data_IF_126865441760
#
_entry.id   IF_126865441760
#
_cell.length_a   1.000
_cell.length_b   1.000
_cell.length_c   1.000
_cell.angle_alpha   90.00
_cell.angle_beta   90.00
_cell.angle_gamma   90.00
#
_symmetry.space_group_name_H-M   'P 1'
#
loop_
_entity.id
_entity.type
_entity.pdbx_description
1 polymer ?
#
# COMPACT_ATOMS: atom_id res chain seq x y z
N UNK A 1 19.23 -112.22 -29.44
CA UNK A 1 19.77 -110.73 -29.94
C UNK A 1 19.33 -109.51 -29.23
N UNK A 2 19.57 -109.48 -28.00
CA UNK A 2 20.31 -107.92 -28.22
C UNK A 2 19.93 -106.84 -28.00
N UNK A 3 19.50 -105.42 -27.47
CA UNK A 3 20.09 -105.24 -26.00
C UNK A 3 19.46 -104.36 -25.01
N UNK A 4 19.18 -104.48 -23.98
CA UNK A 4 18.65 -103.52 -22.71
C UNK A 4 19.27 -102.59 -22.97
N UNK A 5 19.35 -100.96 -22.48
CA UNK A 5 18.92 -100.57 -21.36
C UNK A 5 18.45 -98.94 -20.86
N UNK A 6 17.65 -98.67 -19.98
CA UNK A 6 17.31 -97.52 -19.06
C UNK A 6 17.41 -96.13 -19.99
N UNK A 7 16.93 -94.90 -19.38
CA UNK A 7 16.83 -94.56 -17.99
C UNK A 7 15.39 -93.81 -17.74
N UNK A 8 14.81 -93.26 -16.80
CA UNK A 8 13.91 -92.70 -16.15
C UNK A 8 14.35 -91.22 -15.81
N UNK A 9 13.94 -90.62 -16.41
CA UNK A 9 13.28 -89.25 -15.22
C UNK A 9 12.61 -87.88 -16.50
N UNK A 10 11.85 -87.82 -16.15
CA UNK A 10 10.87 -86.77 -15.69
C UNK A 10 9.70 -86.62 -16.38
N UNK A 11 8.97 -87.76 -15.03
CA UNK A 11 7.04 -87.05 -14.71
C UNK A 11 7.04 -85.67 -13.97
N UNK A 12 6.97 -84.73 -15.29
CA UNK A 12 6.97 -83.46 -14.35
C UNK A 12 6.73 -82.16 -15.35
N UNK A 13 5.03 -81.42 -15.75
CA UNK A 13 4.75 -80.38 -15.60
C UNK A 13 4.28 -79.97 -17.40
N UNK A 14 2.98 -80.72 -17.26
CA UNK A 14 2.32 -79.71 -18.11
C UNK A 14 0.87 -79.46 -17.39
N UNK A 15 1.83 -78.66 -16.70
CA UNK A 15 0.83 -77.31 -15.77
C UNK A 15 0.65 -76.47 -17.14
N UNK A 16 -0.77 -76.29 -17.08
CA UNK A 16 -1.11 -75.04 -17.52
C UNK A 16 -0.71 -74.00 -16.92
N UNK A 17 0.33 -73.24 -17.51
CA UNK A 17 1.15 -72.09 -17.00
C UNK A 17 -0.10 -71.20 -18.04
N UNK A 18 -1.36 -70.57 -17.15
CA UNK A 18 -1.48 -69.30 -17.30
C UNK A 18 -0.34 -68.32 -17.34
N UNK A 19 -0.16 -68.28 -18.96
CA UNK A 19 0.42 -67.09 -19.09
C UNK A 19 0.71 -65.61 -18.30
N UNK A 20 1.52 -65.97 -17.30
CA UNK A 20 1.65 -63.94 -17.15
C UNK A 20 1.48 -63.29 -17.87
N UNK A 21 0.18 -62.74 -18.97
CA UNK A 21 0.79 -61.65 -19.33
C UNK A 21 1.44 -60.66 -19.02
N UNK A 22 2.57 -60.21 -18.95
CA UNK A 22 3.77 -59.44 -18.59
C UNK A 22 2.97 -58.22 -18.73
N UNK A 23 2.25 -57.40 -17.43
CA UNK A 23 1.94 -56.22 -17.61
C UNK A 23 3.27 -55.17 -17.69
N UNK A 24 2.97 -54.97 -19.22
CA UNK A 24 4.20 -53.81 -19.77
C UNK A 24 4.10 -52.84 -18.93
N UNK A 25 4.05 -51.75 -18.00
CA UNK A 25 3.68 -50.65 -17.46
C UNK A 25 4.61 -49.84 -18.36
N UNK A 26 3.47 -48.98 -18.90
CA UNK A 26 4.04 -47.81 -20.29
C UNK A 26 4.05 -47.14 -19.91
N UNK A 27 5.25 -45.89 -19.22
CA UNK A 27 5.13 -44.79 -18.52
C UNK A 27 5.26 -44.13 -19.63
N UNK A 28 3.94 -42.98 -19.56
CA UNK A 28 3.70 -42.02 -20.98
C UNK A 28 3.41 -40.54 -19.81
N UNK A 29 4.88 -39.81 -20.53
CA UNK A 29 5.18 -38.70 -20.01
C UNK A 29 4.07 -37.59 -20.65
N UNK A 30 3.25 -36.95 -19.84
CA UNK A 30 1.96 -36.17 -19.89
C UNK A 30 2.43 -34.92 -19.47
N UNK A 31 2.50 -34.17 -20.87
CA UNK A 31 2.48 -32.09 -20.86
C UNK A 31 1.91 -31.71 -19.91
N UNK A 32 2.40 -30.71 -18.41
CA UNK A 32 1.10 -30.03 -18.14
C UNK A 32 2.36 -28.66 -17.34
N UNK A 33 1.42 -27.87 -17.20
CA UNK A 33 2.15 -26.61 -16.97
C UNK A 33 2.51 -27.02 -15.36
N UNK A 34 3.87 -26.11 -15.29
CA UNK A 34 4.38 -26.38 -14.43
C UNK A 34 3.42 -25.45 -12.99
N UNK A 35 3.28 -26.05 -11.86
CA UNK A 35 2.11 -25.35 -10.70
C UNK A 35 2.68 -23.98 -10.18
N UNK A 36 3.91 -23.50 -10.76
CA UNK A 36 3.97 -21.57 -10.35
C UNK A 36 3.60 -21.17 -11.05
N UNK A 37 2.70 -21.88 -12.39
CA UNK A 37 2.88 -20.76 -13.70
C UNK A 37 1.38 -21.12 -13.93
N UNK A 38 0.57 -21.41 -12.83
CA UNK A 38 -0.73 -21.94 -13.14
C UNK A 38 -1.68 -19.95 -12.91
N UNK A 39 -0.96 -19.28 -12.60
CA UNK A 39 -1.40 -17.56 -12.12
C UNK A 39 -0.65 -17.00 -12.76
N UNK A 40 -0.54 -17.79 -14.63
CA UNK A 40 0.36 -16.99 -15.65
C UNK A 40 -0.68 -17.10 -16.88
N UNK A 41 -0.88 -15.87 -17.06
CA UNK A 41 -2.15 -15.63 -18.40
C UNK A 41 -1.41 -16.73 -19.43
N UNK A 42 -0.57 -16.12 -20.03
CA UNK A 42 0.23 -16.60 -21.47
C UNK A 42 0.41 -18.30 -21.31
N UNK A 43 0.98 -18.58 -20.08
CA UNK A 43 1.41 -20.06 -19.34
C UNK A 43 -0.22 -20.65 -19.33
N UNK A 44 -1.78 -20.35 -18.79
CA UNK A 44 -2.36 -21.08 -19.22
C UNK A 44 -3.36 -20.93 -20.22
N UNK A 45 -3.21 -19.80 -20.94
CA UNK A 45 -4.18 -19.86 -22.35
C UNK A 45 -3.27 -20.38 -23.29
N UNK A 46 -1.98 -20.76 -23.57
CA UNK A 46 -0.88 -20.91 -24.24
C UNK A 46 -1.65 -22.60 -24.28
N UNK A 47 -1.07 -22.92 -22.93
CA UNK A 47 -1.36 -24.34 -22.81
C UNK A 47 -2.72 -25.01 -23.21
N UNK A 48 -3.97 -24.42 -22.86
CA UNK A 48 -5.40 -24.91 -23.02
C UNK A 48 -5.54 -24.73 -24.48
N UNK A 49 -4.87 -23.78 -25.52
CA UNK A 49 -5.14 -23.84 -27.17
C UNK A 49 -4.68 -24.96 -27.24
N UNK A 50 -3.37 -25.33 -27.03
CA UNK A 50 -2.41 -26.27 -27.59
C UNK A 50 -3.09 -27.59 -26.90
N UNK A 51 -3.92 -27.95 -25.46
CA UNK A 51 -4.26 -29.31 -25.20
C UNK A 51 -5.62 -29.20 -25.49
N UNK A 52 -6.14 -28.12 -25.10
CA UNK A 52 -7.41 -28.33 -24.95
C UNK A 52 -8.30 -29.60 -23.89
N UNK A 53 -9.40 -30.23 -24.37
CA UNK A 53 -9.71 -31.31 -23.81
C UNK A 53 -8.60 -32.64 -23.36
N UNK A 54 -7.50 -32.62 -24.40
CA UNK A 54 -6.19 -33.40 -23.76
C UNK A 54 -6.04 -33.24 -22.32
N UNK A 55 -5.70 -34.73 -21.75
CA UNK A 55 -5.68 -35.08 -20.44
C UNK A 55 -7.42 -34.60 -19.34
N UNK A 56 -8.17 -34.18 -19.95
CA UNK A 56 -9.22 -33.91 -19.08
C UNK A 56 -9.06 -35.44 -18.24
N UNK A 57 -10.02 -36.42 -18.73
CA UNK A 57 -10.30 -37.75 -17.92
C UNK A 57 -8.76 -37.42 -16.59
N UNK A 58 -7.53 -37.61 -16.53
CA UNK A 58 -6.59 -37.29 -15.74
C UNK A 58 -6.76 -35.91 -14.45
N UNK A 59 -7.24 -34.93 -15.60
CA UNK A 59 -7.82 -34.02 -14.27
C UNK A 59 -8.82 -33.91 -13.19
N UNK A 60 -10.12 -35.00 -14.09
CA UNK A 60 -11.23 -35.17 -13.77
C UNK A 60 -11.22 -36.09 -12.17
N UNK A 61 -10.01 -36.69 -12.77
CA UNK A 61 -9.82 -38.05 -11.58
C UNK A 61 -8.76 -37.23 -10.55
N UNK A 62 -8.06 -36.09 -10.67
CA UNK A 62 -7.62 -35.33 -9.79
C UNK A 62 -8.26 -34.47 -8.96
N UNK A 63 -9.42 -33.91 -9.88
CA UNK A 63 -10.50 -33.14 -8.81
C UNK A 63 -11.23 -34.14 -7.93
N UNK A 64 -11.93 -35.38 -8.86
CA UNK A 64 -12.15 -36.08 -7.50
C UNK A 64 -11.51 -36.27 -6.73
N UNK A 65 -10.29 -36.38 -6.51
CA UNK A 65 -9.03 -36.37 -5.13
C UNK A 65 -9.49 -35.63 -4.61
N UNK A 66 -9.44 -34.13 -4.60
CA UNK A 66 -10.02 -33.13 -3.96
C UNK A 66 -10.35 -32.96 -3.30
N UNK A 67 -11.83 -33.51 -4.03
CA UNK A 67 -13.03 -33.70 -3.26
C UNK A 67 -13.26 -34.08 -2.25
N UNK A 68 -12.81 -35.19 -2.51
CA UNK A 68 -12.46 -36.78 -1.13
C UNK A 68 -11.73 -36.21 -0.02
N UNK A 69 -10.87 -35.46 -0.63
CA UNK A 69 -9.72 -35.13 0.59
C UNK A 69 -10.15 -33.72 1.55
N UNK A 70 -10.96 -32.84 1.07
CA UNK A 70 -11.74 -31.81 1.69
C UNK A 70 -11.55 -31.91 3.30
N UNK A 71 -12.25 -32.88 3.42
CA UNK A 71 -12.92 -33.22 4.94
C UNK A 71 -11.89 -33.68 5.70
N UNK A 72 -10.87 -34.24 5.33
CA UNK A 72 -9.87 -34.90 6.01
C UNK A 72 -8.20 -34.59 5.99
N UNK A 73 -7.71 -33.84 4.85
CA UNK A 73 -6.44 -33.63 4.52
C UNK A 73 -6.39 -31.81 3.30
N UNK A 74 -6.93 -31.29 4.19
CA UNK A 74 -7.02 -29.70 3.18
C UNK A 74 -5.91 -29.72 2.11
N UNK A 75 -4.47 -29.99 2.91
CA UNK A 75 -3.46 -29.43 1.79
C UNK A 75 -3.28 -30.82 1.08
N UNK A 76 -3.65 -31.41 0.96
CA UNK A 76 -3.94 -32.65 0.12
C UNK A 76 -4.98 -32.41 -1.08
N UNK A 77 -6.30 -31.82 -0.83
CA UNK A 77 -6.87 -31.50 -1.73
C UNK A 77 -6.91 -30.16 -2.61
N UNK A 78 -6.11 -28.87 -1.87
CA UNK A 78 -5.32 -28.53 -2.65
C UNK A 78 -4.25 -28.52 -3.56
N UNK A 79 -3.38 -29.36 -3.60
CA UNK A 79 -2.20 -30.20 -3.94
C UNK A 79 -3.19 -30.63 -4.95
N UNK A 80 -4.34 -31.76 -4.96
CA UNK A 80 -4.88 -32.13 -5.93
C UNK A 80 -5.78 -30.99 -6.94
N UNK A 81 -6.24 -30.34 -6.53
CA UNK A 81 -6.75 -29.13 -7.36
C UNK A 81 -6.14 -28.66 -8.26
N UNK A 82 -4.54 -28.05 -7.48
CA UNK A 82 -3.69 -27.53 -8.33
C UNK A 82 -3.00 -28.79 -9.76
N UNK A 83 -3.25 -30.02 -9.30
CA UNK A 83 -2.37 -31.16 -10.27
C UNK A 83 -3.96 -31.17 -11.53
N UNK A 84 -5.39 -31.25 -11.10
CA UNK A 84 -6.19 -30.75 -11.93
C UNK A 84 -6.04 -30.01 -13.56
N UNK A 85 -5.80 -28.26 -12.45
CA UNK A 85 -5.21 -27.00 -13.53
C UNK A 85 -4.31 -27.84 -13.97
N UNK A 86 -3.16 -27.92 -13.69
CA UNK A 86 -2.30 -27.98 -14.75
C UNK A 86 -2.29 -29.08 -15.51
N UNK A 87 -3.29 -29.88 -16.15
CA UNK A 87 -3.01 -30.73 -17.11
C UNK A 87 -4.91 -30.17 -17.71
N UNK A 88 -5.61 -29.39 -17.11
CA UNK A 88 -7.07 -28.96 -18.16
C UNK A 88 -7.05 -27.45 -17.18
N UNK A 89 -6.24 -26.45 -17.07
CA UNK A 89 -6.94 -25.27 -16.38
C UNK A 89 -8.53 -24.78 -16.95
N UNK A 90 -9.29 -24.81 -16.30
CA UNK A 90 -10.89 -24.61 -16.44
C UNK A 90 -10.96 -23.35 -15.29
N UNK A 91 -11.97 -22.64 -15.73
CA UNK A 91 -12.72 -21.46 -14.65
C UNK A 91 -13.14 -22.17 -13.49
N UNK A 92 -14.11 -23.22 -13.80
CA UNK A 92 -14.51 -24.02 -12.60
C UNK A 92 -13.50 -24.91 -11.31
N UNK A 93 -12.27 -25.40 -12.25
CA UNK A 93 -11.28 -25.97 -11.18
C UNK A 93 -10.97 -24.14 -10.22
N UNK A 94 -10.05 -22.85 -10.61
CA UNK A 94 -9.61 -22.12 -10.17
C UNK A 94 -10.84 -21.42 -9.36
N UNK A 95 -12.11 -21.54 -9.68
CA UNK A 95 -13.04 -21.70 -8.53
C UNK A 95 -13.45 -22.14 -7.40
N UNK A 96 -13.21 -23.85 -7.47
CA UNK A 96 -12.72 -24.81 -6.41
C UNK A 96 -11.57 -24.45 -5.91
N UNK A 97 -10.44 -24.18 -6.22
CA UNK A 97 -9.52 -24.07 -5.62
C UNK A 97 -9.38 -22.65 -4.91
N UNK A 98 -10.23 -21.70 -5.49
CA UNK A 98 -10.25 -20.67 -4.52
C UNK A 98 -10.84 -20.87 -2.80
N UNK A 99 -11.90 -21.66 -3.40
CA UNK A 99 -12.97 -22.41 -2.30
C UNK A 99 -11.90 -22.75 -1.02
N UNK A 100 -10.95 -23.65 -1.46
CA UNK A 100 -10.16 -24.75 -0.85
C UNK A 100 -8.92 -23.50 -0.10
N UNK A 101 -8.65 -22.60 -0.50
CA UNK A 101 -7.63 -21.94 -0.47
C UNK A 101 -7.96 -21.28 0.96
N UNK A 102 -9.16 -20.54 0.24
CA UNK A 102 -10.24 -19.97 1.99
C UNK A 102 -10.38 -20.54 3.14
N UNK A 103 -10.93 -21.68 2.91
CA UNK A 103 -11.22 -23.03 4.04
C UNK A 103 -10.02 -22.91 4.76
N UNK A 104 -8.42 -23.62 4.26
CA UNK A 104 -7.70 -23.51 4.63
C UNK A 104 -6.81 -22.11 5.09
N UNK A 105 -7.20 -21.18 4.71
CA UNK A 105 -6.52 -19.93 5.62
C UNK A 105 -5.86 -19.22 4.65
N UNK A 106 -5.16 -20.26 3.43
CA UNK A 106 -3.90 -19.72 2.56
C UNK A 106 -4.69 -18.66 1.89
N UNK A 107 -5.05 -17.66 2.64
CA UNK A 107 -5.45 -16.12 2.22
C UNK A 107 -4.23 -15.18 1.63
N UNK A 108 -2.94 -15.75 1.37
CA UNK A 108 -1.89 -14.89 0.95
C UNK A 108 -1.99 -15.59 -0.45
N UNK A 109 -2.25 -17.07 -1.16
CA UNK A 109 -2.43 -17.55 -2.26
C UNK A 109 -3.65 -17.16 -3.19
N UNK A 110 -5.05 -17.30 -1.60
CA UNK A 110 -5.89 -17.26 -2.68
C UNK A 110 -6.44 -16.20 -3.31
N UNK A 111 -5.51 -14.81 -2.97
CA UNK A 111 -5.37 -13.35 -3.22
C UNK A 111 -4.80 -13.35 -4.52
N UNK A 112 -3.55 -13.95 -4.91
CA UNK A 112 -2.87 -14.12 -5.97
C UNK A 112 -4.08 -14.62 -7.41
N UNK A 113 -4.62 -15.78 -6.64
CA UNK A 113 -5.36 -16.70 -7.67
C UNK A 113 -7.01 -15.73 -8.06
N UNK A 114 -7.45 -15.08 -6.91
CA UNK A 114 -8.04 -13.93 -7.42
C UNK A 114 -8.07 -12.77 -8.12
N UNK A 115 -6.53 -12.22 -7.91
CA UNK A 115 -6.16 -11.56 -8.68
C UNK A 115 -6.11 -11.51 -10.40
N UNK A 116 -5.30 -13.07 -10.62
CA UNK A 116 -5.53 -13.85 -11.64
C UNK A 116 -6.68 -13.91 -12.66
N UNK A 117 -8.01 -13.62 -10.98
CA UNK A 117 -9.09 -14.49 -11.99
C UNK A 117 -10.19 -12.19 -12.24
N UNK A 118 -9.86 -11.84 -11.50
CA UNK A 118 -10.15 -10.61 -12.00
C UNK A 118 -9.83 -9.18 -12.26
N UNK A 119 -7.99 -9.35 -12.48
CA UNK A 119 -8.05 -8.68 -13.67
C UNK A 119 -7.58 -8.85 -14.66
N UNK A 120 -7.13 -7.82 -15.63
CA UNK A 120 -7.23 -7.74 -16.97
C UNK A 120 -5.54 -8.23 -16.83
N UNK A 121 -5.30 -9.63 -17.76
CA UNK A 121 -3.90 -9.75 -17.73
C UNK A 121 -3.26 -9.21 -19.27
N UNK A 122 -2.09 -8.67 -19.44
CA UNK A 122 -1.40 -8.68 -20.72
C UNK A 122 -1.00 -9.95 -21.40
N UNK A 123 -1.74 -10.54 -22.71
CA UNK A 123 -1.08 -11.87 -23.10
C UNK A 123 -0.16 -11.12 -24.20
N UNK A 124 0.93 -12.14 -24.06
CA UNK A 124 2.12 -11.63 -25.51
C UNK A 124 1.80 -11.74 -26.79
N UNK A 125 1.20 -13.10 -26.32
CA UNK A 125 0.85 -13.76 -27.78
C UNK A 125 -0.92 -12.96 -28.53
N UNK A 126 -1.38 -12.28 -27.78
CA UNK A 126 -2.38 -11.70 -28.21
C UNK A 126 -2.43 -9.98 -28.43
N UNK A 127 -1.18 -9.74 -27.93
CA UNK A 127 -0.66 -7.90 -28.01
C UNK A 127 -1.86 -7.43 -26.93
N UNK A 128 -2.92 -8.19 -26.32
CA UNK A 128 -3.89 -7.19 -25.38
C UNK A 128 -4.31 -7.96 -24.14
N UNK A 129 -4.77 -6.85 -23.27
CA UNK A 129 -4.92 -7.28 -22.25
C UNK A 129 -6.48 -7.63 -22.33
N UNK A 130 -6.79 -9.00 -21.18
CA UNK A 130 -7.60 -9.30 -21.45
C UNK A 130 -8.47 -10.68 -20.21
N UNK A 131 -9.39 -10.85 -19.74
CA UNK A 131 -9.75 -11.79 -18.64
C UNK A 131 -9.31 -13.41 -19.04
N UNK A 132 -8.75 -13.80 -18.51
CA UNK A 132 -8.28 -14.99 -18.52
C UNK A 132 -9.37 -15.75 -19.10
N UNK A 133 -10.66 -16.51 -18.47
CA UNK A 133 -11.59 -16.73 -18.73
C UNK A 133 -12.78 -16.21 -19.15
N UNK A 134 -12.97 -14.92 -18.07
CA UNK A 134 -14.64 -14.73 -18.45
C UNK A 134 -14.58 -13.23 -17.51
N UNK A 135 -15.13 -12.22 -17.76
CA UNK A 135 -15.58 -11.01 -16.82
C UNK A 135 -15.50 -11.61 -16.12
N UNK A 136 -15.43 -10.76 -14.58
CA UNK A 136 -15.01 -11.23 -13.27
C UNK A 136 -16.89 -10.81 -12.71
N UNK A 137 -17.62 -11.35 -11.85
CA UNK A 137 -18.46 -11.41 -11.18
C UNK A 137 -17.91 -10.26 -10.22
N UNK A 138 -19.38 -9.31 -9.43
CA UNK A 138 -19.39 -8.89 -8.06
C UNK A 138 -18.83 -9.63 -7.18
N UNK A 139 -19.08 -10.87 -6.94
CA UNK A 139 -18.58 -11.94 -5.87
C UNK A 139 -16.89 -12.05 -5.72
N UNK A 140 -16.56 -11.86 -7.33
CA UNK A 140 -15.31 -12.60 -7.48
C UNK A 140 -14.52 -11.12 -7.20
N UNK A 141 -15.05 -9.93 -7.21
CA UNK A 141 -14.44 -8.32 -7.30
C UNK A 141 -14.09 -8.40 -5.56
N UNK A 142 -15.27 -8.66 -5.08
CA UNK A 142 -15.66 -8.67 -3.43
C UNK A 142 -14.34 -9.51 -2.86
N UNK A 143 -14.12 -10.82 -3.30
CA UNK A 143 -13.64 -12.08 -2.93
C UNK A 143 -12.21 -11.43 -3.11
N UNK A 144 -11.44 -10.66 -3.81
CA UNK A 144 -10.08 -10.18 -4.09
C UNK A 144 -10.22 -8.93 -3.01
N UNK A 145 -10.75 -8.31 -2.62
CA UNK A 145 -10.85 -6.99 -1.68
C UNK A 145 -10.52 -7.75 -0.54
N UNK A 146 -11.60 -8.55 -0.07
CA UNK A 146 -11.63 -8.89 1.26
C UNK A 146 -10.66 -9.77 1.59
N UNK A 147 -10.04 -10.42 1.03
CA UNK A 147 -8.96 -11.42 0.78
C UNK A 147 -7.26 -10.31 0.71
N UNK A 148 -7.10 -9.31 -0.17
CA UNK A 148 -6.34 -8.71 0.22
C UNK A 148 -6.13 -7.77 1.82
N UNK A 149 -7.47 -7.79 2.59
CA UNK A 149 -7.59 -7.18 4.15
C UNK A 149 -6.97 -8.66 4.79
N UNK A 150 -7.75 -9.78 4.35
CA UNK A 150 -7.07 -10.56 5.43
C UNK A 150 -5.57 -11.40 4.77
N UNK A 151 -4.52 -10.99 3.80
CA UNK A 151 -3.44 -11.04 3.44
C UNK A 151 -2.74 -9.99 4.11
N UNK A 152 -2.37 -9.15 4.27
CA UNK A 152 -2.24 -7.45 4.26
C UNK A 152 -2.46 -6.80 5.61
N UNK A 153 -3.90 -6.89 6.09
CA UNK A 153 -4.84 -6.41 7.21
C UNK A 153 -4.78 -4.95 7.22
N UNK A 154 -4.96 -4.57 5.58
CA UNK A 154 -5.90 -3.53 5.00
C UNK A 154 -6.35 -3.59 3.69
N UNK A 155 -7.18 -3.00 3.16
CA UNK A 155 -7.73 -2.71 1.94
C UNK A 155 -6.41 -1.62 1.05
N UNK A 156 -6.12 -1.92 -0.01
CA UNK A 156 -5.57 -1.18 -0.85
C UNK A 156 -6.83 -0.12 -1.39
N UNK A 157 -6.33 0.93 -1.35
CA UNK A 157 -7.10 2.05 -1.78
C UNK A 157 -7.68 2.01 -3.52
N UNK A 158 -6.47 1.64 -4.30
CA UNK A 158 -6.60 1.55 -5.60
C UNK A 158 -8.16 0.60 -6.26
N UNK A 159 -8.03 -0.92 -5.06
CA UNK A 159 -8.90 -2.02 -5.26
C UNK A 159 -10.76 -1.20 -5.26
N UNK A 160 -10.31 -0.43 -4.23
CA UNK A 160 -11.76 0.64 -3.93
C UNK A 160 -12.34 1.41 -4.97
N UNK A 161 -11.34 2.15 -5.69
CA UNK A 161 -11.51 3.38 -6.66
C UNK A 161 -11.56 2.08 -7.83
N UNK A 162 -11.05 1.33 -8.51
CA UNK A 162 -11.63 0.75 -9.77
C UNK A 162 -12.91 0.27 -9.16
N UNK A 163 -13.66 -0.28 -8.09
CA UNK A 163 -14.69 -0.78 -8.29
C UNK A 163 -15.64 0.06 -8.09
N UNK A 164 -15.36 0.83 -8.36
CA UNK A 164 -16.15 2.89 -7.86
C UNK A 164 -15.94 3.07 -9.24
N UNK A 165 -14.91 3.29 -9.92
CA UNK A 165 -15.01 3.48 -11.54
C UNK A 165 -15.97 2.48 -12.73
N UNK A 166 -15.71 1.27 -12.10
CA UNK A 166 -16.51 0.00 -12.48
C UNK A 166 -17.99 0.44 -12.77
N UNK A 167 -18.43 1.36 -11.52
CA UNK A 167 -19.86 1.44 -11.39
C UNK A 167 -20.75 0.72 -10.33
N UNK A 168 -19.85 0.14 -9.20
CA UNK A 168 -20.31 -0.62 -8.48
C UNK A 168 -21.10 0.56 -7.17
N UNK A 169 -21.64 0.21 -6.58
CA UNK A 169 -21.88 1.09 -5.03
C UNK A 169 -20.94 0.48 -3.47
N UNK A 170 -19.88 1.86 -3.88
CA UNK A 170 -18.87 1.54 -2.69
C UNK A 170 -19.67 1.79 -1.25
N UNK A 171 -20.90 1.78 -1.05
CA UNK A 171 -21.58 2.06 0.24
C UNK A 171 -21.90 0.10 0.82
N UNK A 172 -22.60 -0.34 -0.72
CA UNK A 172 -22.98 -1.83 -0.39
C UNK A 172 -21.98 -2.16 0.00
N UNK A 173 -20.23 -2.01 -1.02
CA UNK A 173 -19.23 -2.77 -0.66
C UNK A 173 -18.59 -2.75 1.07
N UNK A 174 -18.88 -1.49 1.77
CA UNK A 174 -18.48 -1.33 2.99
C UNK A 174 -19.36 -1.82 4.00
N UNK A 175 -20.67 -2.19 3.56
CA UNK A 175 -21.44 -2.83 4.50
C UNK A 175 -21.48 -3.97 4.45
N UNK A 176 -21.17 -4.77 3.24
CA UNK A 176 -20.50 -6.10 3.32
C UNK A 176 -19.51 -6.31 3.85
N UNK A 177 -18.46 -5.69 3.51
CA UNK A 177 -16.94 -6.02 4.60
C UNK A 177 -17.30 -6.09 5.63
N UNK A 178 -17.97 -4.79 6.39
CA UNK A 178 -18.42 -4.60 8.02
C UNK A 178 -18.68 -6.38 8.40
N UNK A 179 -19.77 -6.61 7.44
CA UNK A 179 -20.58 -7.99 7.94
C UNK A 179 -19.76 -9.09 7.87
N UNK A 180 -18.56 -9.18 7.14
CA UNK A 180 -17.46 -10.41 7.10
C UNK A 180 -17.43 -11.08 8.31
N UNK A 181 -17.28 -11.72 8.87
CA UNK A 181 -16.98 -12.71 10.01
C UNK A 181 -15.63 -12.67 9.58
N UNK A 182 -15.37 -13.00 8.75
CA UNK A 182 -13.73 -13.70 8.39
C UNK A 182 -12.25 -12.06 8.80
N UNK A 183 -13.11 -10.61 8.67
CA UNK A 183 -12.27 -9.64 8.60
C UNK A 183 -12.12 -9.51 9.88
N UNK A 184 -13.11 -9.42 10.91
CA UNK A 184 -12.96 -8.88 12.49
C UNK A 184 -12.15 -7.47 12.05
N UNK A 185 -13.20 -6.93 11.25
CA UNK A 185 -12.60 -5.40 11.39
C UNK A 185 -13.10 -4.70 13.35
N UNK A 186 -12.11 -4.29 13.90
CA UNK A 186 -12.41 -3.45 15.54
C UNK A 186 -12.50 -2.17 15.01
N UNK A 187 -14.37 -2.00 14.91
CA UNK A 187 -14.76 -0.03 14.97
C UNK A 187 -14.13 0.29 15.75
N UNK A 188 -13.73 -0.17 17.20
CA UNK A 188 -13.32 1.00 18.29
C UNK A 188 -12.28 1.97 18.31
N UNK A 189 -11.23 0.89 17.07
CA UNK A 189 -10.19 1.07 16.86
C UNK A 189 -10.15 2.59 15.77
N UNK A 190 -8.79 3.34 16.12
CA UNK A 190 -8.40 4.80 15.28
C UNK A 190 -8.61 4.31 13.87
N UNK A 191 -7.76 3.01 13.51
CA UNK A 191 -7.88 2.79 12.72
C UNK A 191 -8.91 2.22 11.57
N UNK A 192 -9.58 2.55 12.18
CA UNK A 192 -11.61 1.98 11.73
C UNK A 192 -11.71 3.31 11.02
N UNK A 193 -11.11 4.06 10.99
CA UNK A 193 -11.36 5.73 10.56
C UNK A 193 -11.03 5.39 9.26
N UNK A 194 -9.57 5.12 8.87
CA UNK A 194 -9.24 5.25 7.67
C UNK A 194 -9.66 4.06 6.83
N UNK A 195 -10.58 2.71 7.12
CA UNK A 195 -11.26 2.34 6.85
C UNK A 195 -12.45 3.14 6.24
N UNK A 196 -12.77 3.94 6.76
CA UNK A 196 -14.36 4.24 6.47
C UNK A 196 -14.23 5.72 5.62
N UNK A 197 -12.88 6.22 5.71
CA UNK A 197 -12.71 6.71 4.40
C UNK A 197 -12.65 6.32 3.19
N UNK A 198 -12.29 5.55 2.64
CA UNK A 198 -12.47 4.91 1.33
C UNK A 198 -13.70 4.91 0.71
N UNK A 199 -14.68 4.89 1.90
CA UNK A 199 -16.18 4.43 1.39
C UNK A 199 -16.84 5.62 1.46
N UNK A 200 -16.24 7.26 1.65
CA UNK A 200 -17.24 8.23 1.98
C UNK A 200 -17.09 8.78 0.73
N UNK A 201 -18.33 9.16 0.47
CA UNK A 201 -18.66 10.57 -0.98
C UNK A 201 -17.92 11.54 -0.90
N UNK A 202 -17.92 12.75 -1.39
CA UNK A 202 -16.89 13.86 -1.82
C UNK A 202 -17.27 14.75 -0.51
N UNK A 203 -19.51 15.11 -0.03
CA UNK A 203 -19.92 15.17 0.56
C UNK A 203 -19.43 14.98 1.89
N UNK A 204 -19.55 13.74 2.19
CA UNK A 204 -19.29 13.11 3.52
C UNK A 204 -17.37 13.26 4.12
N UNK A 205 -16.42 13.10 2.85
CA UNK A 205 -15.38 13.71 3.00
C UNK A 205 -15.38 15.45 3.21
N UNK A 206 -16.12 16.14 2.66
CA UNK A 206 -16.19 17.30 3.34
C UNK A 206 -16.63 17.68 4.55
N UNK A 207 -17.84 17.23 4.91
CA UNK A 207 -18.59 17.06 6.38
C UNK A 207 -17.29 16.52 7.64
N UNK A 208 -16.45 15.00 7.18
CA UNK A 208 -15.57 14.57 7.69
C UNK A 208 -14.61 15.59 7.96
N UNK A 209 -13.87 16.45 7.42
CA UNK A 209 -12.87 17.22 7.82
C UNK A 209 -13.17 18.32 8.25
N UNK A 210 -14.38 18.61 8.81
CA UNK A 210 -15.09 19.65 9.33
C UNK A 210 -14.80 19.33 10.77
N UNK A 211 -15.04 18.05 10.73
CA UNK A 211 -15.48 17.49 12.13
C UNK A 211 -14.54 17.62 13.46
N UNK A 212 -14.95 18.03 14.45
CA UNK A 212 -14.46 18.74 15.91
C UNK A 212 -13.47 17.32 16.12
N UNK A 213 -14.30 15.84 16.33
CA UNK A 213 -13.53 15.06 16.56
C UNK A 213 -12.47 14.19 15.69
N UNK A 214 -12.32 14.77 14.54
CA UNK A 214 -11.44 13.91 13.79
C UNK A 214 -10.34 14.97 13.94
N UNK A 215 -10.42 16.16 13.71
CA UNK A 215 -9.20 17.12 14.49
C UNK A 215 -8.97 16.59 15.53
N UNK A 216 -9.30 17.05 16.62
CA UNK A 216 -9.05 16.56 18.44
C UNK A 216 -8.11 15.33 18.04
N UNK A 217 -8.71 14.34 17.32
CA UNK A 217 -8.25 13.37 17.50
C UNK A 217 -6.73 13.55 16.76
N UNK A 218 -6.37 13.96 15.82
CA UNK A 218 -5.36 14.21 14.95
C UNK A 218 -4.75 15.23 16.00
N UNK A 219 -4.80 16.43 17.01
CA UNK A 219 -3.96 17.16 17.71
C UNK A 219 -3.92 15.99 18.78
N UNK A 220 -4.02 15.28 19.28
CA UNK A 220 -4.27 14.42 20.69
C UNK A 220 -2.90 13.41 19.66
N UNK A 221 -2.87 13.27 18.45
CA UNK A 221 -1.64 12.07 18.04
C UNK A 221 -0.40 13.24 18.02
N UNK A 222 -0.02 14.24 18.22
CA UNK A 222 0.97 14.66 18.51
C UNK A 222 1.49 15.13 19.77
N UNK A 223 2.84 14.75 19.64
CA UNK A 223 3.31 14.22 20.94
C UNK A 223 3.85 15.14 22.21
N UNK A 224 4.36 16.49 21.22
CA UNK A 224 5.06 17.92 21.88
C UNK A 224 3.73 19.19 21.97
N UNK A 225 3.92 19.09 23.39
CA UNK A 225 2.48 20.03 24.07
C UNK A 225 3.95 21.44 24.24
N UNK A 226 5.24 21.89 24.14
CA UNK A 226 5.99 22.98 24.36
C UNK A 226 5.60 23.58 23.99
N UNK A 227 4.96 25.19 24.66
CA UNK A 227 4.74 26.61 23.70
C UNK A 227 5.92 27.11 24.04
N UNK A 228 7.41 26.71 23.77
CA UNK A 228 8.37 27.30 24.03
C UNK A 228 9.42 26.40 23.25
N UNK A 229 9.91 26.56 22.29
CA UNK A 229 10.98 26.08 21.54
C UNK A 229 11.46 27.08 20.60
N UNK A 230 12.74 26.76 19.91
CA UNK A 230 13.83 27.06 18.97
C UNK A 230 13.56 26.67 17.50
N UNK A 231 13.41 26.72 16.15
CA UNK A 231 13.78 26.33 15.35
C UNK A 231 15.27 27.01 15.13
N UNK A 232 16.64 26.18 14.69
CA UNK A 232 17.73 27.06 14.74
C UNK A 232 17.86 26.46 13.01
N UNK A 233 19.01 26.69 12.48
CA UNK A 233 19.74 26.15 11.28
C UNK A 233 19.21 24.86 10.94
N UNK A 234 20.13 23.98 11.80
CA UNK A 234 20.47 22.60 11.70
C UNK A 234 18.58 21.93 11.91
N UNK A 235 18.03 22.42 12.80
CA UNK A 235 16.54 21.98 12.72
C UNK A 235 15.67 22.37 11.18
N UNK A 236 15.83 23.46 10.74
CA UNK A 236 15.56 23.98 9.80
C UNK A 236 15.85 22.68 8.79
N UNK A 237 17.35 22.11 8.80
CA UNK A 237 17.03 21.36 7.59
C UNK A 237 16.53 20.02 8.05
N UNK A 238 16.50 19.68 9.50
CA UNK A 238 16.07 18.18 9.71
C UNK A 238 15.01 17.64 9.39
N UNK A 239 14.57 17.90 8.14
CA UNK A 239 13.78 16.74 7.49
C UNK A 239 14.37 14.95 7.48
N UNK A 240 13.49 14.49 9.05
CA UNK A 240 13.90 12.88 8.65
C UNK A 240 13.18 12.13 7.39
N UNK A 241 13.96 11.85 6.03
CA UNK A 241 13.36 10.73 5.01
C UNK A 241 13.26 9.65 5.63
N UNK A 242 12.38 8.41 5.94
CA UNK A 242 12.68 7.60 5.74
C UNK A 242 12.37 6.54 4.45
N UNK A 243 13.48 5.55 4.46
CA UNK A 243 13.76 5.11 2.73
C UNK A 243 12.11 4.89 2.10
N UNK A 244 12.68 6.01 1.02
CA UNK A 244 11.56 5.47 -0.38
C UNK A 244 11.81 6.63 -1.34
N UNK A 245 12.18 6.53 -2.49
CA UNK A 245 11.90 6.96 -3.88
C UNK A 245 10.25 7.39 -3.86
N UNK A 246 10.26 8.66 -4.32
CA UNK A 246 9.07 8.79 -4.83
C UNK A 246 9.39 9.87 -5.98
N UNK A 247 9.08 9.32 -6.63
CA UNK A 247 9.28 10.88 -7.98
C UNK A 247 7.84 11.67 -8.17
N UNK A 248 8.09 12.74 -8.33
CA UNK A 248 7.11 13.47 -8.90
C UNK A 248 6.00 13.87 -7.85
N UNK A 249 5.86 14.91 -6.67
CA UNK A 249 4.37 15.46 -6.52
C UNK A 249 4.73 16.86 -6.70
N UNK A 250 3.85 17.83 -7.69
CA UNK A 250 3.30 19.39 -7.72
C UNK A 250 2.85 20.02 -6.69
N UNK A 251 2.95 21.04 -6.56
CA UNK A 251 2.58 21.96 -5.24
C UNK A 251 1.20 22.70 -5.72
N UNK A 252 0.42 21.57 -4.59
CA UNK A 252 -1.35 22.37 -4.29
C UNK A 252 -1.67 21.02 -3.29
N UNK A 253 -1.31 20.91 -2.48
CA UNK A 253 -2.23 19.91 -1.78
C UNK A 253 -2.94 20.84 0.01
N UNK A 254 -4.41 20.22 -0.27
CA UNK A 254 -5.26 20.89 0.80
C UNK A 254 -5.05 19.84 2.18
N UNK A 255 -5.42 20.09 3.44
CA UNK A 255 -5.45 19.61 4.68
C UNK A 255 -6.41 18.33 4.14
N UNK A 256 -7.07 18.03 3.95
CA UNK A 256 -7.14 16.67 3.62
C UNK A 256 -6.49 15.76 2.39
N UNK A 257 -5.90 16.17 1.81
CA UNK A 257 -4.78 15.40 0.88
C UNK A 257 -3.49 14.79 1.82
N UNK A 258 -3.15 15.72 3.10
CA UNK A 258 -2.83 15.70 4.02
C UNK A 258 -3.31 15.03 5.31
N UNK A 259 -4.31 14.95 5.30
CA UNK A 259 -5.08 14.18 6.67
C UNK A 259 -5.39 12.40 5.86
N UNK A 260 -5.69 12.27 4.73
CA UNK A 260 -5.98 10.89 3.89
C UNK A 260 -4.77 10.11 4.06
N UNK A 261 -3.67 10.85 3.47
CA UNK A 261 -2.14 10.34 3.04
C UNK A 261 -1.46 10.56 4.52
N UNK A 262 -1.33 10.98 5.36
CA UNK A 262 -1.40 11.14 7.00
C UNK A 262 -1.91 9.30 7.45
N UNK A 263 -3.15 9.33 7.32
CA UNK A 263 -4.38 7.93 7.41
C UNK A 263 -3.51 6.74 6.86
N UNK A 264 -3.35 6.94 5.68
CA UNK A 264 -2.94 5.98 4.85
C UNK A 264 -1.14 4.87 4.98
N UNK A 265 -0.46 6.22 5.12
CA UNK A 265 0.75 6.27 5.60
C UNK A 265 1.03 5.44 7.00
N UNK A 266 0.49 5.75 7.86
CA UNK A 266 0.12 5.49 9.39
C UNK A 266 -0.40 3.64 9.29
N UNK A 267 -0.90 3.46 7.94
CA UNK A 267 -1.45 2.08 8.38
C UNK A 267 -0.31 1.00 7.40
N UNK A 268 0.28 1.70 6.31
CA UNK A 268 1.23 0.84 5.32
C UNK A 268 2.53 1.14 5.54
N UNK A 269 2.57 2.18 6.06
CA UNK A 269 4.35 2.46 6.66
C UNK A 269 4.54 3.15 7.72
N UNK A 270 4.22 3.09 8.89
CA UNK A 270 4.40 3.11 10.22
C UNK A 270 5.50 4.33 10.12
N UNK A 271 6.66 3.71 9.27
CA UNK A 271 8.39 4.22 9.45
C UNK A 271 8.21 5.10 8.12
N UNK A 272 7.14 5.88 7.25
CA UNK A 272 6.75 7.21 6.33
C UNK A 272 6.29 8.13 6.59
N UNK A 273 7.11 9.07 6.39
CA UNK A 273 6.29 10.47 6.69
C UNK A 273 6.23 10.98 5.62
N UNK A 274 5.07 11.26 5.26
CA UNK A 274 4.77 12.36 4.27
C UNK A 274 5.20 13.87 3.73
N UNK A 275 6.18 14.24 3.30
CA UNK A 275 6.48 15.67 3.19
C UNK A 275 6.30 16.81 3.90
N UNK A 276 5.96 16.66 5.21
CA UNK A 276 5.72 17.57 6.40
C UNK A 276 5.97 17.10 7.44
N UNK A 277 6.38 17.66 8.36
CA UNK A 277 7.14 17.79 9.63
C UNK A 277 6.15 18.52 10.68
N UNK A 278 5.57 17.44 11.88
CA UNK A 278 4.98 18.02 12.77
C UNK A 278 6.07 18.58 13.77
N UNK A 279 6.20 19.49 14.29
CA UNK A 279 6.91 19.86 15.35
C UNK A 279 6.82 20.21 16.73
N UNK A 280 5.71 20.86 16.78
CA UNK A 280 4.80 21.12 18.25
C UNK A 280 3.43 21.34 18.17
N UNK A 281 3.00 21.38 19.17
CA UNK A 281 1.37 21.48 19.55
C UNK A 281 0.89 22.18 20.69
N UNK A 282 0.25 23.23 20.49
CA UNK A 282 0.22 23.96 22.03
C UNK A 282 -1.07 25.01 22.32
N UNK A 283 -1.87 25.26 23.45
CA UNK A 283 -3.07 25.74 23.50
C UNK A 283 -2.60 27.44 23.80
N UNK A 284 -3.07 28.33 22.95
CA UNK A 284 -3.29 29.79 22.81
C UNK A 284 -3.83 30.06 24.26
N UNK A 285 -5.32 29.65 24.24
CA UNK A 285 -6.12 30.03 24.85
C UNK A 285 -7.15 28.84 25.04
N UNK A 286 -8.59 28.89 25.73
CA UNK A 286 -9.38 27.66 25.82
C UNK A 286 -10.28 27.82 24.52
N UNK A 287 -10.02 28.25 23.54
CA UNK A 287 -10.46 28.52 22.01
C UNK A 287 -9.26 28.48 20.97
N UNK A 288 -8.43 28.60 21.00
CA UNK A 288 -7.18 28.54 19.96
C UNK A 288 -5.94 27.88 20.36
N UNK A 289 -5.55 27.27 19.35
CA UNK A 289 -4.52 25.76 19.42
C UNK A 289 -3.67 26.04 18.02
N UNK A 290 -2.66 26.21 18.60
CA UNK A 290 -1.39 26.21 18.04
C UNK A 290 -0.71 25.32 17.39
N UNK A 291 -0.57 25.05 15.95
CA UNK A 291 0.48 23.84 15.09
C UNK A 291 1.42 24.11 14.77
N UNK A 292 2.59 23.72 14.92
CA UNK A 292 3.55 23.87 14.20
C UNK A 292 4.45 22.78 13.27
N UNK A 293 4.34 22.97 11.88
CA UNK A 293 5.01 21.83 10.79
C UNK A 293 5.60 22.48 10.13
N UNK A 294 6.57 21.67 8.74
CA UNK A 294 7.40 21.69 8.33
C UNK A 294 7.15 21.52 6.80
N UNK A 295 7.31 22.02 5.62
CA UNK A 295 7.36 21.37 4.21
C UNK A 295 8.64 21.26 3.79
N UNK A 296 8.95 19.97 3.10
CA UNK A 296 10.32 19.98 2.00
C UNK A 296 9.33 19.91 0.53
N UNK A 297 10.00 21.00 -0.15
CA UNK A 297 9.89 21.11 -1.31
C UNK A 297 11.08 21.14 -2.81
N UNK A 298 11.90 19.98 -2.05
CA UNK A 298 13.11 19.92 -2.81
C UNK A 298 12.95 18.14 -3.83
N UNK A 299 13.98 18.70 -4.70
CA UNK A 299 13.99 17.67 -5.29
C UNK A 299 14.12 16.63 -4.88
N UNK A 300 14.07 14.93 -4.99
CA UNK A 300 14.68 13.81 -4.76
C UNK A 300 16.06 14.00 -4.54
N UNK A 301 16.71 12.82 -3.45
CA UNK A 301 18.24 13.00 -3.13
C UNK A 301 18.53 14.73 -3.31
N UNK A 302 18.32 15.82 -3.17
CA UNK A 302 18.99 16.98 -2.77
C UNK A 302 19.63 17.20 -1.65
N UNK A 303 20.70 17.49 -1.26
CA UNK A 303 21.87 17.95 -0.11
C UNK A 303 21.26 18.02 1.10
N UNK A 304 21.17 18.27 2.06
CA UNK A 304 20.12 18.74 3.44
C UNK A 304 20.52 20.18 3.31
N UNK A 305 21.17 21.04 2.99
CA UNK A 305 21.85 22.20 2.91
C UNK A 305 21.19 23.10 1.93
N UNK A 306 21.12 22.46 1.12
CA UNK A 306 20.33 22.95 -0.92
C UNK A 306 19.03 22.52 -0.40
N UNK A 307 18.32 22.11 0.17
CA UNK A 307 16.48 21.82 0.11
C UNK A 307 15.54 23.07 0.27
N UNK A 308 14.51 23.27 0.04
CA UNK A 308 14.01 24.15 0.31
C UNK A 308 12.72 23.69 1.55
N UNK A 309 13.10 23.98 2.48
CA UNK A 309 12.12 23.87 4.19
C UNK A 309 11.27 24.66 4.32
N UNK A 310 10.22 24.48 4.27
CA UNK A 310 9.07 25.67 5.00
C UNK A 310 9.02 25.84 6.42
N UNK A 311 8.93 26.00 7.64
CA UNK A 311 8.26 25.89 8.77
C UNK A 311 7.11 26.63 9.12
N UNK A 312 5.93 26.35 9.09
CA UNK A 312 4.52 27.09 9.10
C UNK A 312 4.06 27.30 10.62
N UNK A 313 3.39 28.11 11.42
CA UNK A 313 3.17 28.19 12.35
C UNK A 313 1.65 28.38 12.23
N UNK A 314 0.27 27.34 12.58
CA UNK A 314 -1.13 27.77 12.20
C UNK A 314 -2.04 27.79 13.31
N UNK A 315 -2.72 29.06 13.54
CA UNK A 315 -3.62 28.80 14.48
C UNK A 315 -4.65 28.41 13.87
N UNK A 316 -5.38 27.32 14.95
CA UNK A 316 -6.93 26.82 14.70
C UNK A 316 -8.11 27.73 15.73
N UNK A 317 -9.30 27.52 15.78
CA UNK A 317 -10.00 27.61 16.66
C UNK A 317 -10.59 26.37 17.23
N UNK A 318 -11.40 26.68 18.16
CA UNK A 318 -11.98 24.79 18.95
C UNK A 318 -12.90 23.87 17.60
N UNK A 319 -13.22 25.02 16.64
CA UNK A 319 -13.68 24.05 15.66
C UNK A 319 -13.17 23.78 14.23
N UNK A 320 -11.95 23.86 14.62
CA UNK A 320 -11.13 23.35 13.37
C UNK A 320 -10.82 24.09 12.61
N UNK A 321 -11.09 25.51 12.30
CA UNK A 321 -10.74 26.33 11.57
C UNK A 321 -9.39 27.14 11.74
N UNK A 322 -8.68 27.36 10.53
CA UNK A 322 -7.77 28.16 10.43
C UNK A 322 -7.98 29.49 10.78
N UNK A 323 -7.81 30.25 11.52
CA UNK A 323 -7.40 31.74 12.07
C UNK A 323 -6.79 32.30 11.14
N UNK A 324 -5.52 32.02 11.58
CA UNK A 324 -4.10 32.81 10.66
C UNK A 324 -3.15 31.73 10.82
N UNK A 325 -1.80 32.01 9.60
CA UNK A 325 -0.93 31.33 9.84
C UNK A 325 0.50 32.16 9.44
N UNK A 326 1.63 31.34 9.52
CA UNK A 326 2.75 32.24 9.08
C UNK A 326 3.76 31.24 8.96
N UNK A 327 4.61 31.68 7.73
CA UNK A 327 5.91 30.99 7.80
C UNK A 327 6.56 31.83 8.78
N UNK A 328 7.20 30.86 9.52
CA UNK A 328 8.60 31.52 10.70
C UNK A 328 10.06 31.11 10.79
N UNK A 329 10.45 29.58 9.98
CA UNK A 329 11.50 29.58 9.73
C UNK A 329 11.77 28.45 8.62
N UNK A 330 12.71 29.20 7.64
CA UNK A 330 12.65 28.07 6.62
C UNK A 330 14.42 28.43 5.93
N UNK A 331 14.54 27.61 5.18
CA UNK A 331 15.93 27.47 3.94
C UNK A 331 15.14 28.02 2.49
N UNK A 332 15.72 28.10 1.70
CA UNK A 332 15.19 28.10 0.82
C UNK A 332 16.42 29.78 -0.68
N UNK A 333 17.46 28.49 -1.52
CA UNK A 333 18.67 28.95 -2.41
C UNK A 333 19.58 29.84 -1.07
N UNK A 334 19.30 31.22 -1.22
CA UNK A 334 20.56 32.31 -0.72
C UNK A 334 20.00 32.88 0.94
N UNK A 335 18.84 32.29 1.14
CA UNK A 335 18.08 32.79 2.10
C UNK A 335 17.91 31.73 3.78
N UNK A 336 18.22 32.36 4.70
CA UNK A 336 18.00 30.73 5.80
C UNK A 336 16.92 31.74 6.83
N UNK A 337 16.17 31.29 7.40
CA UNK A 337 14.99 31.78 8.60
C UNK A 337 15.38 31.24 9.76
N UNK A 338 15.55 31.40 11.26
CA UNK A 338 15.27 30.62 12.32
C UNK A 338 14.27 31.12 12.73
N UNK A 339 13.53 30.35 14.11
CA UNK A 339 12.79 31.10 15.36
C UNK A 339 12.74 30.63 16.16
N UNK A 340 12.66 31.73 16.78
CA UNK A 340 12.22 31.51 18.44
C UNK A 340 11.09 31.81 18.62
N UNK A 341 10.14 30.40 19.51
CA UNK A 341 8.28 31.14 19.85
C UNK A 341 8.66 30.46 21.40
N UNK A 342 8.07 31.46 21.88
CA UNK A 342 7.94 31.98 23.67
C UNK A 342 6.40 32.31 23.62
N UNK A 343 5.31 31.35 24.37
CA UNK A 343 4.16 31.39 23.90
C UNK A 343 3.43 31.95 23.29
N UNK A 344 3.05 33.26 23.23
CA UNK A 344 2.71 34.38 22.28
C UNK A 344 3.41 34.51 21.59
N UNK A 345 4.36 34.98 22.16
CA UNK A 345 5.66 36.11 21.19
C UNK A 345 6.67 34.99 20.38
N UNK A 346 6.99 35.44 18.96
CA UNK A 346 7.75 34.90 17.67
C UNK A 346 9.14 35.96 17.81
N UNK A 347 9.65 34.94 17.34
CA UNK A 347 11.55 36.08 17.18
C UNK A 347 11.39 35.53 15.75
N UNK A 348 11.65 35.90 14.62
CA UNK A 348 12.11 35.15 13.43
C UNK A 348 13.81 35.94 12.83
N UNK A 349 14.88 35.26 12.98
CA UNK A 349 16.17 35.71 12.52
C UNK A 349 16.32 35.69 11.08
N UNK A 350 17.03 36.34 10.22
CA UNK A 350 16.93 36.01 8.80
C UNK A 350 18.41 35.81 8.57
N UNK A 351 19.29 34.97 7.47
CA UNK A 351 20.39 35.08 7.49
C UNK A 351 20.52 34.88 5.76
N UNK A 352 21.70 35.45 5.14
CA UNK A 352 22.23 35.03 4.00
C UNK A 352 23.35 34.01 3.80
N UNK A 353 23.31 32.94 3.20
CA UNK A 353 23.97 32.10 3.20
C UNK A 353 24.76 32.21 1.87
N UNK A 354 26.24 32.22 1.93
CA UNK A 354 27.07 32.62 0.60
C UNK A 354 27.53 31.48 0.36
N UNK A 355 27.56 31.24 -0.87
CA UNK A 355 27.86 29.60 -1.60
C UNK A 355 28.95 29.69 -2.34
N UNK A 356 29.51 28.68 -2.85
CA UNK A 356 31.51 28.93 -3.36
C UNK A 356 31.34 29.43 -4.75
N UNK A 357 29.76 29.13 -5.70
CA UNK A 357 29.27 29.58 -6.61
C UNK A 357 28.42 30.41 -6.39
N UNK A 358 27.01 31.03 -7.28
CA UNK A 358 26.20 31.80 -7.52
C UNK A 358 25.23 30.34 -7.03
N UNK A 359 24.15 30.46 -6.62
CA UNK A 359 23.06 29.35 -5.89
C UNK A 359 22.55 28.81 -7.14
N UNK A 360 22.71 27.71 -7.89
CA UNK A 360 21.68 27.02 -8.19
C UNK A 360 21.01 25.97 -8.06
N UNK A 361 19.15 25.85 -8.07
CA UNK A 361 18.11 24.88 -7.67
C UNK A 361 19.28 23.73 -8.00
N UNK A 362 19.67 23.16 -8.96
CA UNK A 362 20.73 21.87 -9.58
C UNK A 362 22.11 21.95 -9.50
N UNK A 363 22.62 22.64 -9.11
CA UNK A 363 24.32 22.42 -8.57
C UNK A 363 24.63 22.13 -7.20
N UNK A 364 24.26 20.62 -7.09
CA UNK A 364 24.48 19.85 -5.96
C UNK A 364 25.93 19.73 -5.95
N UNK A 365 26.64 20.11 -6.16
CA UNK A 365 27.94 20.20 -6.07
C UNK A 365 28.67 21.79 -5.26
N UNK A 366 28.12 22.34 -5.21
CA UNK A 366 27.79 23.74 -4.99
C UNK A 366 28.03 23.71 -3.44
N UNK A 367 29.28 24.36 -2.79
CA UNK A 367 29.62 23.94 -1.27
C UNK A 367 29.43 25.45 -0.69
N UNK A 368 28.53 25.28 0.95
CA UNK A 368 27.87 26.70 1.41
C UNK A 368 29.24 26.99 2.28
N UNK A 369 29.79 28.26 2.28
CA UNK A 369 30.69 28.88 2.67
C UNK A 369 30.75 29.51 3.82
N UNK A 370 29.77 30.45 4.31
CA UNK A 370 29.08 30.87 5.28
C UNK A 370 27.78 31.51 5.64
N UNK A 371 27.45 31.71 6.67
CA UNK A 371 25.96 31.93 6.99
C UNK A 371 25.60 33.45 7.97
N UNK A 372 25.52 34.41 7.49
CA UNK A 372 25.47 35.67 8.18
C UNK A 372 24.26 36.34 8.43
N UNK A 373 23.70 36.55 9.87
CA UNK A 373 23.02 37.67 9.87
C UNK A 373 22.53 38.83 9.44
N UNK A 374 21.62 38.76 8.70
CA UNK A 374 21.07 40.06 8.18
C UNK A 374 19.92 40.88 8.54
N UNK A 375 19.02 40.26 9.66
CA UNK A 375 18.04 41.24 10.64
C UNK A 375 17.22 40.08 11.17
N UNK A 376 16.27 40.80 12.16
CA UNK A 376 15.10 40.09 12.75
C UNK A 376 13.98 41.09 12.64
N UNK A 377 12.62 40.16 12.85
CA UNK A 377 11.73 40.00 12.76
C UNK A 377 10.48 39.70 14.24
N UNK A 378 9.94 40.61 15.05
CA UNK A 378 9.05 40.03 15.81
C UNK A 378 7.26 39.75 15.99
N UNK A 379 6.90 38.86 15.91
CA UNK A 379 5.33 38.51 16.03
C UNK A 379 4.76 38.60 17.24
N UNK A 380 3.24 38.95 17.50
CA UNK A 380 2.79 38.40 18.21
C UNK A 380 1.90 38.00 17.87
N UNK A 381 1.01 36.62 18.87
CA UNK A 381 -0.29 35.82 18.55
C UNK A 381 -1.05 36.72 19.65
N UNK A 382 -2.23 37.32 19.13
CA UNK A 382 -3.21 37.80 20.14
C UNK A 382 -4.27 36.65 20.24
N UNK A 383 -5.00 37.05 21.54
CA UNK A 383 -6.07 36.65 21.94
C UNK A 383 -7.15 35.99 21.00
N UNK A 384 -7.72 36.47 19.74
CA UNK A 384 -8.72 36.71 18.58
C UNK A 384 -7.87 35.65 17.72
N UNK A 385 -5.95 35.42 17.94
CA UNK A 385 -5.70 34.05 16.71
C UNK A 385 -4.92 35.13 15.75
N UNK A 386 -5.06 36.24 15.61
CA UNK A 386 -3.73 36.82 15.17
C UNK A 386 -2.36 36.91 15.16
N UNK A 387 -1.40 36.86 14.06
CA UNK A 387 -0.42 36.65 13.86
C UNK A 387 0.17 38.14 14.04
N UNK A 388 0.18 38.89 14.78
CA UNK A 388 0.86 40.75 13.93
C UNK A 388 2.28 40.84 14.28
N UNK A 389 2.47 41.89 13.72
CA UNK A 389 3.90 41.74 13.43
C UNK A 389 4.27 43.15 14.32
N UNK A 390 5.42 43.61 15.06
CA UNK A 390 5.19 43.98 16.39
C UNK A 390 6.79 45.11 16.01
N UNK A 391 6.65 46.24 16.12
CA UNK A 391 7.86 47.51 15.84
C UNK A 391 7.65 48.03 14.26
N UNK A 392 8.74 48.38 13.76
CA UNK A 392 9.27 49.11 12.56
C UNK A 392 10.40 47.99 12.00
N UNK A 393 10.44 47.50 10.56
CA UNK A 393 11.02 46.92 9.99
C UNK A 393 12.79 47.37 10.22
N UNK A 394 13.60 46.08 10.23
CA UNK A 394 14.96 46.69 9.65
C UNK A 394 15.44 46.09 8.28
N UNK A 395 14.54 44.97 7.69
CA UNK A 395 14.06 44.84 6.16
C UNK A 395 12.61 44.07 5.90
N UNK A 396 12.70 44.41 4.50
CA UNK A 396 11.43 43.59 3.85
C UNK A 396 12.03 42.14 3.79
N UNK A 397 11.07 41.48 4.36
CA UNK A 397 10.77 39.68 3.36
C UNK A 397 11.20 39.62 2.04
N UNK A 398 11.45 38.41 1.19
CA UNK A 398 12.08 39.18 -0.19
C UNK A 398 10.82 38.68 -0.72
N UNK A 399 11.02 39.27 -1.74
CA UNK A 399 8.96 39.60 -2.02
C UNK A 399 8.58 38.47 -2.95
N UNK A 400 9.26 37.27 -3.09
CA UNK A 400 8.97 36.00 -3.75
C UNK A 400 9.33 35.04 -2.83
N UNK A 401 7.94 34.47 -1.78
CA UNK A 401 7.58 33.66 -0.89
C UNK A 401 6.51 33.80 -1.33
#
# INVERSE_FOLDING_TARGET
>A
MTKHYSLIFLFSLILFSCGTKEVVTEIVEVPAIRASYIYRADSVLSYAEINKENHKGLSDSYEQKSLSAQSTDMDKAIYYCKRAITLHPTFELYNTLGSLLQKGKYYGEAHDLYFFLVNKHYVATKQESIYVFQEPTDEMRYELIALSFLKYGYIDNYAIYEYKEDGHDIKKLEGRLLADGRLKIDTTLNQFNNFKLMFMTDAEIDEYKNSEQVFNGFLNSVTDTSSIFEINAKQVQNFKYNNRESDEMGEEWTMNDFYQNFLIEKKENPESWFRYNFNHVYSLNNSITVLVYSVDTSETGCPKEMRHIYHRIVLYNNTAHVIDNKIIAFQSGEDLATATVTQSDITVKFFKRKWRNSYQKKDFDNDLLSVEEAGSVSYKMNAEGKIEQQGNQTETLPSTL
#
